data_IF_540148922426
#
_entry.id   IF_540148922426
#
_cell.length_a   1.000
_cell.length_b   1.000
_cell.length_c   1.000
_cell.angle_alpha   90.00
_cell.angle_beta   90.00
_cell.angle_gamma   90.00
#
_symmetry.space_group_name_H-M   'P 1'
#
loop_
_entity.id
_entity.type
_entity.pdbx_description
1 polymer ?
#
# COMPACT_ATOMS: atom_id res chain seq x y z
N UNK A 1 1.26 -24.44 19.21
CA UNK A 1 1.01 -23.86 19.86
C UNK A 1 -0.68 -24.08 19.56
N UNK A 2 -1.73 -24.43 20.51
CA UNK A 2 -2.85 -24.39 19.78
C UNK A 2 -3.59 -23.46 19.37
N UNK A 3 -4.27 -23.70 18.09
CA UNK A 3 -5.16 -22.71 17.73
C UNK A 3 -6.71 -22.21 18.66
N UNK A 4 -5.96 -21.81 19.51
CA UNK A 4 -7.21 -20.97 20.55
C UNK A 4 -8.31 -20.39 19.15
N UNK A 5 -8.87 -21.11 19.30
CA UNK A 5 -10.18 -20.49 18.11
C UNK A 5 -10.74 -19.50 19.19
N UNK A 6 -10.60 -17.91 18.52
CA UNK A 6 -10.74 -16.41 19.01
C UNK A 6 -11.99 -16.44 18.41
N UNK A 7 -13.20 -16.70 19.47
CA UNK A 7 -14.56 -16.27 19.23
C UNK A 7 -14.38 -14.52 19.11
N UNK A 8 -14.95 -13.91 18.84
CA UNK A 8 -14.85 -12.41 18.14
C UNK A 8 -15.53 -11.92 19.29
N UNK A 9 -15.25 -11.09 20.01
CA UNK A 9 -16.43 -10.63 21.03
C UNK A 9 -17.18 -9.34 20.36
N UNK A 10 -18.58 -9.37 20.66
CA UNK A 10 -19.07 -8.06 19.89
C UNK A 10 -18.74 -6.66 21.03
N UNK A 11 -19.14 -5.57 20.51
CA UNK A 11 -19.44 -4.25 20.61
C UNK A 11 -20.16 -4.02 21.85
N UNK A 12 -20.84 -4.59 22.44
CA UNK A 12 -22.14 -4.47 23.21
C UNK A 12 -21.28 -5.55 24.45
N UNK A 13 -20.43 -6.16 24.57
CA UNK A 13 -20.37 -7.46 24.91
C UNK A 13 -18.71 -7.12 26.24
N UNK A 14 -18.30 -7.89 27.19
CA UNK A 14 -17.07 -7.33 28.01
C UNK A 14 -16.22 -7.20 27.87
N UNK A 15 -15.53 -7.78 26.49
CA UNK A 15 -14.47 -7.72 25.49
C UNK A 15 -14.43 -7.64 24.15
N UNK A 16 -15.37 -6.72 23.53
CA UNK A 16 -15.74 -6.47 22.58
C UNK A 16 -14.20 -7.01 21.46
N UNK A 17 -14.22 -7.49 20.15
CA UNK A 17 -12.84 -7.21 19.40
C UNK A 17 -12.98 -6.17 19.05
N UNK A 18 -11.59 -5.26 19.04
CA UNK A 18 -11.30 -4.23 18.67
C UNK A 18 -10.76 -3.49 17.66
N UNK A 19 -11.64 -3.32 16.38
CA UNK A 19 -10.39 -2.86 15.01
C UNK A 19 -10.38 -1.40 14.83
N UNK A 20 -9.34 -1.12 14.58
CA UNK A 20 -8.50 -0.07 14.14
C UNK A 20 -8.36 0.46 12.69
N UNK A 21 -8.94 0.90 11.97
CA UNK A 21 -8.96 1.21 10.69
C UNK A 21 -7.52 3.01 10.74
N UNK A 22 -6.48 2.76 9.80
CA UNK A 22 -5.78 3.75 9.64
C UNK A 22 -6.13 4.55 8.31
N UNK A 23 -6.73 5.17 7.61
CA UNK A 23 -7.40 5.44 6.52
C UNK A 23 -8.49 5.19 6.48
N UNK A 24 -9.48 5.73 6.19
CA UNK A 24 -11.09 5.82 6.23
C UNK A 24 -12.02 6.02 5.33
N UNK A 25 -11.06 5.79 3.89
CA UNK A 25 -11.25 6.20 2.54
C UNK A 25 -13.07 5.44 2.45
N UNK A 26 -13.10 4.78 0.99
CA UNK A 26 -14.59 4.17 0.55
C UNK A 26 -14.71 3.03 0.57
N UNK A 27 -12.92 2.29 0.38
CA UNK A 27 -12.63 0.66 0.77
C UNK A 27 -12.77 0.64 2.20
N UNK A 28 -12.10 1.28 2.54
CA UNK A 28 -12.58 1.52 4.33
C UNK A 28 -13.58 1.25 5.02
N UNK A 29 -14.54 1.71 4.11
CA UNK A 29 -16.16 2.05 4.70
C UNK A 29 -16.97 0.49 4.53
N UNK A 30 -16.41 -0.23 3.18
CA UNK A 30 -17.00 -1.48 2.76
C UNK A 30 -16.51 -2.47 3.63
N UNK A 31 -15.21 -2.43 4.04
CA UNK A 31 -14.77 -3.28 5.42
C UNK A 31 -15.23 -3.02 6.46
N UNK A 32 -15.27 -1.89 7.04
CA UNK A 32 -15.95 -1.86 8.36
C UNK A 32 -16.69 -1.71 8.46
N UNK A 33 -17.70 -1.99 7.63
CA UNK A 33 -19.10 -2.72 7.33
C UNK A 33 -19.39 -4.06 7.16
N UNK A 34 -18.27 -4.92 6.67
CA UNK A 34 -18.12 -6.31 7.04
C UNK A 34 -18.05 -6.64 8.58
N UNK A 35 -16.80 -6.12 8.81
CA UNK A 35 -16.15 -6.13 10.57
C UNK A 35 -17.36 -6.01 11.31
N UNK A 36 -18.61 -4.83 11.21
CA UNK A 36 -19.19 -4.75 12.04
C UNK A 36 -20.80 -5.80 12.13
N UNK A 37 -20.73 -6.57 10.66
CA UNK A 37 -21.83 -7.75 10.50
C UNK A 37 -21.19 -9.07 11.40
N UNK A 38 -19.61 -8.99 11.14
CA UNK A 38 -19.51 -10.25 12.12
C UNK A 38 -19.15 -9.78 13.42
N UNK A 39 -19.65 -9.20 14.19
CA UNK A 39 -19.78 -8.12 15.42
C UNK A 39 -18.54 -7.54 16.04
N UNK A 40 -17.43 -7.32 15.43
CA UNK A 40 -16.26 -6.23 15.44
C UNK A 40 -16.56 -4.93 15.96
N UNK A 41 -16.69 -4.65 17.57
CA UNK A 41 -16.31 -3.11 17.67
C UNK A 41 -14.82 -2.23 16.12
N UNK A 42 -15.22 -1.03 15.68
CA UNK A 42 -14.55 -0.06 14.82
C UNK A 42 -14.59 0.76 15.29
N UNK A 43 -13.07 1.54 15.27
CA UNK A 43 -13.05 2.48 15.13
C UNK A 43 -12.14 2.90 13.57
N UNK A 44 -12.60 4.34 13.19
CA UNK A 44 -12.17 4.47 11.56
C UNK A 44 -11.40 6.18 12.05
N UNK A 45 -9.87 5.92 11.62
CA UNK A 45 -9.01 7.23 11.83
C UNK A 45 -8.75 7.75 10.41
N UNK A 46 -8.75 9.03 10.55
CA UNK A 46 -8.35 9.41 8.94
C UNK A 46 -7.79 10.46 9.28
N UNK A 47 -6.91 11.40 8.08
CA UNK A 47 -6.51 13.20 8.48
C UNK A 47 -7.77 14.28 8.51
N UNK A 48 -8.41 14.20 7.77
CA UNK A 48 -9.68 14.61 7.67
C UNK A 48 -11.35 13.69 8.53
N UNK A 49 -11.88 15.21 8.75
CA UNK A 49 -13.44 14.67 9.05
C UNK A 49 -14.48 14.89 8.51
N UNK A 50 -15.01 13.39 8.33
CA UNK A 50 -16.45 13.06 7.34
C UNK A 50 -16.09 12.28 6.43
N UNK A 51 -14.38 11.41 6.77
CA UNK A 51 -14.42 10.60 6.29
C UNK A 51 -16.16 9.37 5.83
N UNK A 52 -15.69 8.33 4.36
CA UNK A 52 -16.49 7.60 4.15
C UNK A 52 -16.91 6.59 5.77
N UNK A 53 -15.36 6.04 6.02
CA UNK A 53 -15.35 4.99 7.28
C UNK A 53 -15.99 5.61 8.49
N UNK A 54 -15.81 6.84 8.98
CA UNK A 54 -16.18 7.41 9.80
C UNK A 54 -18.02 7.58 9.72
N UNK A 55 -18.58 7.85 8.88
CA UNK A 55 -20.00 7.93 8.98
C UNK A 55 -20.69 6.54 9.64
N UNK A 56 -19.95 5.27 9.04
CA UNK A 56 -20.59 3.97 9.50
C UNK A 56 -19.62 3.43 11.01
N UNK A 57 -18.32 3.84 11.48
CA UNK A 57 -18.10 3.36 12.51
C UNK A 57 -18.58 3.54 13.82
N UNK A 58 -18.23 2.72 15.12
CA UNK A 58 -18.76 2.68 16.34
C UNK A 58 -17.88 4.16 16.92
N UNK A 59 -16.78 4.54 16.84
CA UNK A 59 -16.05 5.70 16.94
C UNK A 59 -15.24 6.34 15.74
N UNK A 60 -15.02 7.36 15.96
CA UNK A 60 -13.26 8.13 14.87
C UNK A 60 -12.86 8.78 15.47
N UNK A 61 -11.43 9.06 14.78
CA UNK A 61 -10.45 9.78 15.33
C UNK A 61 -9.82 11.11 14.07
N UNK A 62 -9.14 12.45 14.14
CA UNK A 62 -9.05 12.69 13.08
C UNK A 62 -8.02 12.64 13.40
N UNK A 63 -6.39 12.55 13.08
CA UNK A 63 -5.31 12.76 13.05
C UNK A 63 -4.05 12.85 12.23
N UNK A 64 -3.15 13.15 12.14
CA UNK A 64 -2.03 12.79 10.75
C UNK A 64 -1.46 11.77 11.51
N UNK A 65 -1.67 10.52 11.01
CA UNK A 65 -1.03 9.03 11.19
C UNK A 65 0.44 8.78 10.67
N UNK A 66 0.69 9.76 10.21
CA UNK A 66 2.49 9.86 9.25
C UNK A 66 3.08 10.11 10.71
N UNK A 67 2.45 11.00 11.84
CA UNK A 67 3.61 11.41 13.06
C UNK A 67 3.14 10.38 13.91
N UNK A 68 4.26 9.57 14.81
CA UNK A 68 4.15 8.73 15.12
C UNK A 68 3.44 8.66 16.76
N UNK A 69 4.04 9.98 17.42
CA UNK A 69 3.86 10.42 18.80
C UNK A 69 2.07 10.53 18.36
N UNK A 70 1.25 10.72 17.76
CA UNK A 70 -0.48 10.84 17.57
C UNK A 70 -0.30 9.23 17.35
N UNK A 71 -0.25 9.03 16.86
CA UNK A 71 -0.81 7.16 16.50
C UNK A 71 0.17 7.13 17.81
N UNK A 72 0.82 6.49 18.40
CA UNK A 72 0.90 6.08 19.48
C UNK A 72 0.11 6.40 20.05
N UNK A 73 -0.54 7.55 20.79
CA UNK A 73 -1.53 7.66 21.54
C UNK A 73 -2.97 7.80 21.12
N UNK A 74 -3.14 7.24 19.86
CA UNK A 74 -4.26 6.96 19.55
C UNK A 74 -4.54 4.95 19.58
N UNK A 75 -3.05 4.27 19.59
CA UNK A 75 -3.55 3.14 19.88
C UNK A 75 -3.29 2.97 21.35
N UNK A 76 -2.85 3.83 22.45
CA UNK A 76 -3.01 3.57 24.02
C UNK A 76 -4.10 4.04 24.55
N UNK A 77 -5.11 4.93 23.23
CA UNK A 77 -6.30 5.12 23.94
C UNK A 77 -6.97 4.02 23.38
N UNK A 78 -7.22 3.42 21.96
CA UNK A 78 -8.23 2.44 21.60
C UNK A 78 -7.97 1.17 22.46
N UNK A 79 -6.44 0.86 22.49
CA UNK A 79 -6.35 -0.23 22.64
C UNK A 79 -6.85 -1.58 21.70
N UNK A 80 -6.37 -1.44 20.26
CA UNK A 80 -6.92 -2.63 19.42
C UNK A 80 -6.19 -3.90 19.43
N UNK A 81 -7.12 -4.49 19.18
CA UNK A 81 -6.81 -6.09 18.90
C UNK A 81 -6.53 -6.18 17.46
N UNK A 82 -7.00 -5.36 16.43
CA UNK A 82 -6.71 -5.78 15.29
C UNK A 82 -6.53 -4.39 14.87
N UNK A 83 -5.06 -4.01 13.84
CA UNK A 83 -4.67 -2.84 13.05
C UNK A 83 -4.76 -3.10 11.54
N UNK A 84 -5.54 -2.22 11.13
CA UNK A 84 -5.60 -2.24 9.45
C UNK A 84 -5.28 -0.81 8.88
N UNK A 85 -4.08 -1.00 8.49
CA UNK A 85 -3.48 0.34 7.85
C UNK A 85 -3.87 0.58 6.14
N UNK A 86 -4.73 1.31 5.95
CA UNK A 86 -5.19 1.13 4.39
C UNK A 86 -4.39 2.28 3.53
N UNK A 87 -4.17 3.27 4.57
CA UNK A 87 -3.03 4.17 3.77
C UNK A 87 -1.89 4.13 3.57
N UNK A 88 -1.30 4.81 2.55
CA UNK A 88 0.29 4.84 2.65
C UNK A 88 1.17 5.72 3.36
N UNK A 89 0.02 6.89 3.85
CA UNK A 89 0.82 7.88 4.85
C UNK A 89 0.93 7.35 6.30
N UNK A 90 1.37 6.21 7.28
CA UNK A 90 1.73 5.74 8.20
C UNK A 90 3.19 6.03 8.80
N UNK A 91 3.17 6.40 10.38
CA UNK A 91 4.37 6.00 11.38
C UNK A 91 4.34 4.78 11.22
N UNK A 92 5.33 3.71 10.07
CA UNK A 92 5.11 2.20 9.98
C UNK A 92 6.15 1.71 11.31
N UNK A 93 6.95 2.19 12.44
CA UNK A 93 7.53 2.03 12.96
C UNK A 93 6.52 1.93 14.48
N UNK A 94 5.51 2.65 14.61
CA UNK A 94 4.39 2.33 15.51
C UNK A 94 3.66 1.37 15.16
N UNK A 95 3.11 0.53 14.22
CA UNK A 95 2.64 -0.51 13.49
C UNK A 95 3.36 -1.54 14.40
N UNK A 96 4.76 -1.53 14.05
CA UNK A 96 5.64 -2.54 14.93
C UNK A 96 5.78 -2.80 16.15
N UNK A 97 5.70 -1.70 16.81
CA UNK A 97 5.75 -1.39 18.33
C UNK A 97 4.38 -1.94 18.93
N UNK A 98 3.48 -2.04 17.86
CA UNK A 98 1.92 -2.26 18.60
C UNK A 98 2.05 -3.77 18.25
N UNK A 99 2.16 -4.21 17.56
CA UNK A 99 2.49 -5.43 17.36
C UNK A 99 3.27 -6.19 18.75
N UNK A 100 4.64 -5.73 18.41
CA UNK A 100 4.70 -6.48 19.77
C UNK A 100 4.28 -6.63 20.97
N UNK A 101 3.53 -4.76 21.18
CA UNK A 101 2.49 -5.46 22.60
C UNK A 101 1.24 -6.27 22.12
N UNK A 102 1.10 -7.02 21.15
CA UNK A 102 0.31 -8.02 21.22
C UNK A 102 -0.76 -7.57 19.67
N UNK A 103 -0.98 -6.77 19.40
CA UNK A 103 -2.00 -5.96 18.29
C UNK A 103 -1.39 -7.18 17.19
N UNK A 104 -2.35 -7.54 16.46
CA UNK A 104 -2.59 -8.08 15.16
C UNK A 104 -2.62 -6.46 13.70
N UNK A 105 -1.80 -6.58 13.26
CA UNK A 105 -1.47 -5.94 12.19
C UNK A 105 -1.66 -6.27 10.76
N UNK A 106 -2.93 -5.92 10.33
CA UNK A 106 -3.15 -6.58 8.77
C UNK A 106 -3.44 -5.63 7.75
N UNK A 107 -2.73 -5.90 6.87
CA UNK A 107 -1.41 -6.68 6.62
C UNK A 107 -0.23 -6.21 7.49
N UNK A 108 0.79 -6.90 7.82
CA UNK A 108 1.80 -6.76 9.00
C UNK A 108 2.54 -5.54 8.81
N UNK A 109 2.63 -4.71 9.93
CA UNK A 109 3.23 -4.04 9.81
C UNK A 109 5.04 -3.71 8.71
N UNK A 110 5.65 -5.41 8.63
CA UNK A 110 6.78 -5.27 7.00
C UNK A 110 5.86 -5.37 5.86
N UNK A 111 5.22 -6.03 5.85
CA UNK A 111 4.39 -6.06 4.60
C UNK A 111 3.90 -3.98 4.19
N UNK A 112 3.22 -3.98 5.33
CA UNK A 112 3.04 -2.38 4.85
C UNK A 112 4.19 -1.64 4.65
N UNK A 113 5.59 -1.42 5.55
CA UNK A 113 6.59 -0.71 5.14
C UNK A 113 7.23 -1.35 3.65
N UNK A 114 7.27 -2.56 3.18
CA UNK A 114 7.60 -2.42 2.01
C UNK A 114 6.50 -2.36 0.92
N UNK A 115 5.74 -2.35 1.10
CA UNK A 115 4.50 -1.65 0.23
C UNK A 115 4.50 -0.68 0.02
N UNK A 116 4.64 0.57 1.21
CA UNK A 116 4.81 2.05 0.96
C UNK A 116 5.89 2.37 0.17
N UNK A 117 7.18 1.74 0.12
CA UNK A 117 8.41 1.94 -0.17
C UNK A 117 8.86 1.19 -1.92
N UNK A 118 8.37 2.37 -2.69
CA UNK A 118 9.04 1.83 -4.52
C UNK A 118 10.17 1.49 -4.72
N UNK A 119 11.64 1.04 -3.32
CA UNK A 119 12.27 0.93 -3.49
C UNK A 119 12.33 -0.61 -3.56
N UNK A 120 12.04 -0.91 -2.00
CA UNK A 120 12.42 -2.01 -1.64
C UNK A 120 10.96 -3.25 -2.62
N UNK A 121 9.66 -2.48 -2.76
CA UNK A 121 8.78 -3.56 -3.22
C UNK A 121 9.41 -3.86 -4.66
N UNK A 122 9.65 -2.82 -5.43
CA UNK A 122 10.67 -3.25 -6.95
C UNK A 122 12.30 -4.33 -6.87
N UNK A 123 12.66 -4.19 -5.81
CA UNK A 123 14.01 -4.75 -5.89
C UNK A 123 13.29 -6.15 -5.21
N UNK A 124 12.23 -6.37 -4.50
CA UNK A 124 11.38 -8.12 -3.76
C UNK A 124 11.16 -8.55 -5.16
N UNK A 125 10.23 -7.35 -5.78
CA UNK A 125 9.46 -8.19 -7.10
C UNK A 125 10.39 -8.68 -8.25
N UNK A 126 11.52 -7.39 -8.47
CA UNK A 126 12.70 -7.80 -9.84
C UNK A 126 13.72 -8.60 -9.33
N UNK A 127 14.64 -8.17 -8.45
CA UNK A 127 15.29 -8.94 -8.00
C UNK A 127 15.70 -9.88 -7.07
N UNK A 128 14.75 -10.13 -6.18
CA UNK A 128 14.52 -10.95 -5.46
C UNK A 128 13.63 -12.91 -6.02
N UNK A 129 12.45 -11.86 -6.38
CA UNK A 129 11.27 -12.52 -7.19
C UNK A 129 11.30 -13.00 -8.96
N UNK A 130 11.99 -12.52 -9.16
CA UNK A 130 12.59 -12.96 -10.89
C UNK A 130 11.14 -12.27 -11.49
N UNK A 131 9.90 -11.19 -10.93
CA UNK A 131 8.86 -11.21 -11.65
C UNK A 131 9.67 -9.96 -12.95
N UNK A 132 8.70 -9.66 -14.04
CA UNK A 132 9.03 -9.32 -15.15
C UNK A 132 8.17 -7.66 -14.50
N UNK A 133 9.36 -6.63 -14.58
CA UNK A 133 9.19 -5.08 -14.77
C UNK A 133 9.33 -4.50 -15.90
N UNK A 134 8.96 -3.36 -15.87
CA UNK A 134 10.00 -2.56 -16.90
C UNK A 134 11.08 -1.69 -16.33
N UNK A 135 12.71 -1.61 -17.05
CA UNK A 135 13.46 -0.99 -16.96
C UNK A 135 13.33 -0.04 -16.06
N UNK A 136 14.18 0.06 -15.13
CA UNK A 136 14.18 1.25 -14.15
C UNK A 136 15.46 1.03 -13.38
N UNK A 137 15.95 2.68 -13.00
CA UNK A 137 17.04 2.66 -12.09
C UNK A 137 16.25 3.80 -11.23
N UNK A 138 17.42 3.62 -9.62
CA UNK A 138 17.13 4.77 -8.69
C UNK A 138 17.82 5.83 -8.53
N UNK A 139 17.37 7.02 -8.07
CA UNK A 139 18.30 7.86 -8.07
C UNK A 139 18.08 8.92 -6.95
N UNK A 140 19.25 9.14 -6.03
CA UNK A 140 19.19 10.02 -5.06
C UNK A 140 20.09 11.17 -5.51
N UNK A 141 20.00 11.85 -6.45
CA UNK A 141 20.38 12.95 -6.93
C UNK A 141 20.10 13.43 -8.32
N UNK A 142 20.00 14.33 -8.70
CA UNK A 142 19.72 14.81 -10.02
C UNK A 142 20.77 14.66 -11.20
N UNK A 143 21.80 14.51 -10.52
CA UNK A 143 23.15 13.91 -10.95
C UNK A 143 22.69 12.46 -11.50
N UNK A 144 22.31 11.93 -10.64
CA UNK A 144 22.04 9.97 -10.77
C UNK A 144 20.64 10.14 -11.49
N UNK A 145 19.95 10.84 -11.09
CA UNK A 145 18.35 10.65 -12.16
C UNK A 145 18.97 10.93 -13.67
N UNK A 146 19.88 12.00 -14.63
CA UNK A 146 19.90 12.12 -15.61
C UNK A 146 21.15 11.23 -16.35
N UNK A 147 21.69 10.36 -15.53
CA UNK A 147 22.56 9.08 -15.57
C UNK A 147 21.40 7.85 -15.48
N UNK A 148 20.64 7.56 -15.10
CA UNK A 148 19.44 6.72 -15.12
C UNK A 148 18.26 6.57 -15.91
N UNK A 149 17.80 8.22 -16.34
CA UNK A 149 17.26 8.32 -17.65
C UNK A 149 18.01 7.67 -19.25
N UNK A 150 18.96 8.50 -18.98
CA UNK A 150 19.86 7.83 -20.12
C UNK A 150 19.61 6.76 -20.57
N UNK A 151 20.14 6.10 -18.87
CA UNK A 151 20.16 4.34 -19.17
C UNK A 151 18.82 4.09 -19.50
N UNK A 152 17.85 3.96 -18.85
CA UNK A 152 16.50 3.38 -19.29
C UNK A 152 16.00 3.84 -20.62
N UNK A 153 15.91 5.13 -21.04
CA UNK A 153 15.74 5.99 -22.33
C UNK A 153 14.65 6.50 -22.41
N UNK A 154 13.87 7.39 -23.16
CA UNK A 154 12.85 7.56 -23.51
C UNK A 154 12.16 7.65 -24.45
N UNK A 155 10.86 7.60 -23.64
CA UNK A 155 10.11 8.51 -23.18
C UNK A 155 10.30 7.58 -21.46
N UNK A 156 10.50 7.93 -20.42
CA UNK A 156 10.69 7.43 -19.34
C UNK A 156 9.58 8.04 -18.27
N UNK A 157 9.14 7.39 -16.89
CA UNK A 157 8.62 7.83 -15.79
C UNK A 157 9.71 7.90 -14.65
N UNK A 158 9.32 9.62 -13.92
CA UNK A 158 9.82 9.53 -12.73
C UNK A 158 8.69 9.73 -11.96
N UNK A 159 9.30 9.23 -10.48
CA UNK A 159 8.29 8.81 -9.37
C UNK A 159 8.99 9.35 -8.24
N UNK A 160 9.11 9.56 -7.11
CA UNK A 160 9.25 9.60 -6.00
C UNK A 160 9.34 8.50 -5.41
N UNK A 161 9.90 7.87 -4.48
CA UNK A 161 10.30 6.59 -4.35
C UNK A 161 8.75 5.93 -3.38
N UNK A 162 8.16 7.61 -1.94
CA UNK A 162 6.93 7.27 -1.71
C UNK A 162 6.74 8.72 -2.22
N UNK A 163 5.22 7.77 -2.21
CA UNK A 163 4.11 9.04 -2.92
C UNK A 163 2.60 7.95 -3.29
N UNK A 164 1.46 8.45 -3.29
CA UNK A 164 0.19 7.99 -3.60
C UNK A 164 -0.44 9.10 -4.38
N UNK A 165 -1.25 8.59 -5.32
CA UNK A 165 -2.50 9.06 -6.56
C UNK A 165 -1.55 9.65 -7.50
N UNK A 166 -0.61 9.47 -7.92
CA UNK A 166 0.72 9.84 -8.74
C UNK A 166 1.13 11.17 -8.27
N UNK A 167 0.95 11.91 -7.35
CA UNK A 167 1.60 12.93 -7.07
C UNK A 167 3.33 13.07 -7.60
N UNK A 168 3.58 14.29 -7.58
CA UNK A 168 5.06 14.31 -8.01
C UNK A 168 5.36 12.75 -9.22
N UNK A 169 4.99 12.66 -10.00
CA UNK A 169 4.86 11.66 -11.06
C UNK A 169 4.92 12.35 -12.50
N UNK A 170 5.93 12.18 -13.45
CA UNK A 170 6.40 13.08 -14.24
C UNK A 170 6.66 11.86 -15.54
N UNK A 171 6.16 12.16 -16.82
CA UNK A 171 6.31 11.51 -17.75
C UNK A 171 7.61 12.52 -18.39
N UNK A 172 8.23 12.13 -19.05
CA UNK A 172 9.43 12.26 -19.11
C UNK A 172 10.22 12.39 -20.77
N UNK A 173 9.85 12.95 -21.87
CA UNK A 173 9.74 12.42 -23.51
C UNK A 173 11.15 12.32 -23.71
N UNK A 174 11.97 13.67 -23.22
CA UNK A 174 13.04 14.06 -23.57
C UNK A 174 14.50 14.16 -22.42
N UNK A 175 15.77 14.67 -22.64
CA UNK A 175 16.53 14.64 -21.77
C UNK A 175 16.37 16.34 -21.15
N UNK A 176 15.76 17.37 -21.56
CA UNK A 176 15.73 18.41 -21.37
C UNK A 176 14.67 18.89 -20.17
N UNK A 177 13.89 17.84 -20.17
CA UNK A 177 12.75 17.56 -19.07
C UNK A 177 12.49 16.94 -17.91
N UNK A 178 14.32 16.59 -17.85
CA UNK A 178 14.45 15.75 -16.46
C UNK A 178 14.73 16.43 -15.19
N UNK A 179 15.26 17.70 -15.52
CA UNK A 179 15.06 18.57 -14.16
C UNK A 179 13.74 19.34 -13.56
N UNK A 180 12.79 19.45 -14.49
CA UNK A 180 11.85 19.61 -14.22
C UNK A 180 11.00 18.82 -13.35
N UNK A 181 10.90 17.39 -13.75
CA UNK A 181 10.70 15.88 -13.26
C UNK A 181 11.26 15.52 -11.73
N UNK A 182 12.60 16.22 -11.71
CA UNK A 182 13.57 16.24 -10.31
C UNK A 182 12.34 16.86 -9.18
N UNK A 183 12.12 18.19 -9.45
CA UNK A 183 11.55 19.08 -8.64
C UNK A 183 10.54 19.00 -8.40
N UNK A 184 9.51 18.21 -9.49
CA UNK A 184 7.86 17.73 -9.31
C UNK A 184 7.91 16.49 -8.60
N UNK A 185 8.81 15.51 -8.19
CA UNK A 185 9.05 14.57 -8.08
C UNK A 185 9.68 14.70 -5.88
N UNK A 186 10.14 16.21 -6.34
CA UNK A 186 11.12 15.98 -4.78
C UNK A 186 9.69 17.26 -3.93
N UNK A 187 8.59 18.12 -4.97
CA UNK A 187 7.66 18.84 -4.59
C UNK A 187 6.43 17.57 -3.80
N UNK A 188 6.43 16.66 -5.10
CA UNK A 188 5.10 15.36 -4.11
C UNK A 188 5.45 14.46 -3.60
N UNK A 189 6.53 14.20 -2.83
CA UNK A 189 7.07 13.31 -2.01
C UNK A 189 6.21 13.68 -0.71
N UNK A 190 5.44 12.29 -0.35
CA UNK A 190 5.75 12.15 1.26
C UNK A 190 6.80 11.96 1.67
N UNK A 191 7.20 13.23 2.85
CA UNK A 191 8.13 13.01 4.00
C UNK A 191 8.10 12.39 4.93
N UNK A 192 8.51 11.39 5.35
CA UNK A 192 8.70 10.50 6.57
C UNK A 192 10.07 10.39 6.82
N UNK A 193 10.23 11.22 8.29
CA UNK A 193 11.11 11.24 9.05
C UNK A 193 12.43 11.81 9.04
N UNK A 194 13.17 12.66 9.76
CA UNK A 194 14.16 13.23 9.78
C UNK A 194 15.35 12.27 9.15
N UNK A 195 15.70 12.62 7.76
CA UNK A 195 16.65 12.10 7.25
C UNK A 195 16.43 11.64 5.30
N UNK A 196 15.68 11.27 5.32
CA UNK A 196 14.80 11.02 4.24
C UNK A 196 15.81 11.10 2.85
N UNK A 197 16.22 10.66 2.16
CA UNK A 197 16.96 10.85 0.97
C UNK A 197 15.85 11.15 -0.11
N UNK A 198 16.32 12.56 -0.63
CA UNK A 198 15.00 12.92 -1.96
C UNK A 198 14.71 11.87 -3.34
N UNK A 199 14.81 10.38 -2.48
CA UNK A 199 15.12 8.90 -3.79
C UNK A 199 13.94 9.36 -5.11
N UNK A 200 14.19 8.83 -5.85
CA UNK A 200 13.20 8.37 -6.83
C UNK A 200 13.59 7.80 -7.88
N UNK A 201 12.27 6.90 -8.53
CA UNK A 201 12.44 5.94 -9.31
C UNK A 201 12.50 6.79 -10.40
N UNK A 202 12.99 6.44 -11.36
CA UNK A 202 13.36 6.73 -13.54
C UNK A 202 13.18 5.57 -13.74
N UNK A 203 11.46 4.65 -14.92
CA UNK A 203 11.54 3.60 -15.56
C UNK A 203 10.80 3.81 -16.69
N UNK A 204 10.86 3.16 -17.41
CA UNK A 204 10.52 2.93 -18.86
C UNK A 204 9.25 2.87 -19.04
N UNK A 205 8.84 4.02 -19.91
CA UNK A 205 6.89 4.12 -19.93
C UNK A 205 6.71 2.85 -21.00
N UNK A 206 6.16 2.40 -19.96
CA UNK A 206 5.34 0.89 -20.63
C UNK A 206 4.92 0.97 -21.88
N UNK A 207 4.43 0.20 -22.97
CA UNK A 207 3.58 0.69 -23.83
C UNK A 207 2.42 -0.40 -23.37
N UNK A 208 1.15 0.05 -22.81
CA UNK A 208 0.32 -0.81 -21.90
C UNK A 208 -0.76 -0.95 -23.13
N UNK A 209 -1.22 -1.95 -23.40
CA UNK A 209 -2.62 -2.40 -23.98
C UNK A 209 -3.79 -2.40 -23.42
N UNK A 210 -3.44 -2.79 -22.03
CA UNK A 210 -4.49 -2.62 -20.95
C UNK A 210 -3.94 -2.70 -19.83
N UNK A 211 -4.66 -2.59 -18.53
CA UNK A 211 -4.18 -2.77 -17.29
C UNK A 211 -5.28 -3.55 -16.41
N UNK A 212 -4.09 -4.32 -15.37
CA UNK A 212 -5.50 -5.97 -14.71
C UNK A 212 -5.20 -5.15 -13.19
N UNK A 213 -6.10 -5.24 -12.38
CA UNK A 213 -5.58 -5.44 -10.56
C UNK A 213 -6.38 -6.54 -10.26
N UNK A 214 -5.39 -7.71 -9.82
CA UNK A 214 -5.59 -9.25 -9.23
C UNK A 214 -5.61 -8.75 -7.52
N UNK A 215 -6.95 -9.15 -7.30
CA UNK A 215 -7.21 -8.79 -5.53
C UNK A 215 -6.56 -10.46 -4.94
N UNK A 216 -5.32 -10.16 -4.32
CA UNK A 216 -4.97 -11.38 -3.50
C UNK A 216 -5.45 -11.18 -1.76
N UNK A 217 -5.61 -12.54 -1.44
CA UNK A 217 -5.89 -12.62 -0.42
C UNK A 217 -4.72 -13.74 0.49
N UNK A 218 -3.71 -13.65 1.24
CA UNK A 218 -3.42 -14.38 2.13
C UNK A 218 -3.77 -14.75 3.42
N UNK A 219 -3.68 -16.07 4.07
CA UNK A 219 -4.30 -16.60 5.18
C UNK A 219 -3.80 -17.76 5.36
N UNK A 220 -3.88 -17.55 7.02
CA UNK A 220 -3.39 -19.25 7.53
C UNK A 220 -4.56 -20.74 6.41
N UNK A 221 -4.98 -20.49 5.24
CA UNK A 221 -5.42 -21.59 4.78
C UNK A 221 -4.66 -21.48 3.40
N UNK A 222 -3.74 -20.41 3.37
CA UNK A 222 -3.27 -20.29 2.15
C UNK A 222 -3.08 -18.48 1.52
N UNK A 223 -3.26 -18.70 -0.41
CA UNK A 223 -3.32 -17.44 -0.75
C UNK A 223 -4.37 -17.90 -1.83
N UNK A 224 -5.10 -17.12 -2.05
CA UNK A 224 -6.35 -17.34 -2.68
C UNK A 224 -6.14 -15.82 -3.98
N UNK A 225 -6.41 -15.60 -5.36
CA UNK A 225 -6.87 -14.66 -5.86
C UNK A 225 -8.35 -14.75 -6.42
N UNK A 226 -8.52 -12.92 -6.58
CA UNK A 226 -9.77 -13.04 -7.20
C UNK A 226 -9.79 -12.73 -8.62
N UNK A 227 -10.96 -13.32 -9.35
CA UNK A 227 -11.09 -12.75 -11.21
C UNK A 227 -10.27 -11.07 -11.10
N UNK A 228 -9.55 -11.47 -12.45
CA UNK A 228 -8.63 -10.17 -12.87
C UNK A 228 -9.37 -9.04 -12.95
N UNK A 229 -9.22 -7.80 -12.77
CA UNK A 229 -10.44 -6.69 -12.92
C UNK A 229 -9.74 -5.81 -13.94
N UNK A 230 -10.42 -5.59 -14.66
CA UNK A 230 -9.86 -4.46 -16.38
C UNK A 230 -10.38 -3.10 -15.62
N UNK A 231 -9.36 -2.28 -15.79
CA UNK A 231 -9.41 -0.59 -15.57
C UNK A 231 -8.57 -0.15 -16.39
N UNK A 232 -9.27 1.17 -16.57
CA UNK A 232 -8.57 2.05 -17.15
C UNK A 232 -7.99 3.41 -16.00
N UNK A 233 -7.00 4.11 -16.80
CA UNK A 233 -6.19 4.99 -15.95
C UNK A 233 -6.44 6.34 -16.71
N UNK A 234 -6.25 7.15 -16.34
CA UNK A 234 -6.58 8.57 -17.57
C UNK A 234 -5.51 9.90 -16.59
N UNK A 235 -4.65 10.22 -17.08
CA UNK A 235 -3.21 10.83 -16.75
C UNK A 235 -3.15 10.97 -15.10
N UNK A 236 -3.02 9.40 -14.75
CA UNK A 236 -2.50 8.92 -13.52
C UNK A 236 -4.07 8.84 -12.70
N UNK A 237 -4.85 9.42 -12.95
CA UNK A 237 -6.26 9.08 -12.11
C UNK A 237 -6.99 7.80 -12.56
N UNK A 238 -7.68 6.94 -11.32
CA UNK A 238 -8.73 6.26 -11.76
C UNK A 238 -9.91 6.34 -12.27
N UNK A 239 -9.74 5.96 -13.19
CA UNK A 239 -11.80 6.60 -13.99
C UNK A 239 -12.55 5.31 -13.64
N UNK A 240 -12.28 3.98 -14.53
CA UNK A 240 -13.16 3.24 -14.20
C UNK A 240 -12.59 1.80 -14.32
N UNK A 241 -13.25 0.62 -13.80
CA UNK A 241 -12.85 -0.41 -13.82
C UNK A 241 -14.00 -1.55 -14.15
N UNK A 242 -14.04 -2.55 -14.48
CA UNK A 242 -15.09 -3.96 -15.11
C UNK A 242 -14.69 -5.27 -14.49
N UNK A 243 -15.57 -6.49 -14.28
CA UNK A 243 -15.09 -7.65 -14.02
C UNK A 243 -16.71 -7.83 -14.54
N UNK A 244 -16.54 -9.22 -15.18
CA UNK A 244 -15.08 -10.15 -15.53
C UNK A 244 -14.58 -9.54 -16.84
N UNK A 245 -13.38 -9.30 -16.94
CA UNK A 245 -12.21 -9.00 -17.79
C UNK A 245 -12.14 -9.76 -19.10
N UNK A 246 -12.40 -9.14 -20.12
CA UNK A 246 -12.54 -10.26 -21.29
C UNK A 246 -11.11 -10.34 -22.08
N UNK A 247 -10.22 -10.78 -21.08
CA UNK A 247 -8.70 -11.08 -22.01
C UNK A 247 -9.02 -12.85 -21.89
N UNK A 248 -7.68 -13.40 -22.76
CA UNK A 248 -7.52 -14.86 -22.70
C UNK A 248 -7.35 -15.43 -21.29
N UNK A 249 -7.72 -16.95 -21.06
CA UNK A 249 -7.37 -17.22 -20.27
C UNK A 249 -5.44 -17.43 -19.88
N UNK A 250 -4.91 -17.88 -20.63
CA UNK A 250 -3.42 -17.51 -20.21
C UNK A 250 -2.75 -16.33 -19.86
N UNK A 251 -3.11 -15.27 -20.85
CA UNK A 251 -3.06 -13.43 -19.68
C UNK A 251 -3.96 -13.67 -18.40
N UNK A 252 -4.82 -14.07 -18.13
CA UNK A 252 -5.87 -14.31 -16.37
C UNK A 252 -4.70 -14.84 -15.91
N UNK A 253 -4.27 -15.86 -16.67
CA UNK A 253 -3.95 -17.21 -15.27
C UNK A 253 -2.27 -16.65 -14.73
N UNK A 254 -1.94 -15.87 -16.28
CA UNK A 254 -0.45 -14.97 -15.84
C UNK A 254 -0.31 -14.10 -14.74
N UNK A 255 -1.53 -13.23 -14.86
CA UNK A 255 -1.32 -12.33 -14.11
C UNK A 255 -1.63 -12.53 -12.47
N UNK A 256 -2.56 -13.27 -12.08
CA UNK A 256 -2.56 -14.77 -11.08
C UNK A 256 -1.73 -15.14 -10.32
N UNK A 257 -0.92 -15.89 -11.64
CA UNK A 257 0.47 -16.12 -11.18
C UNK A 257 1.68 -15.22 -10.60
N UNK A 258 1.72 -13.89 -11.42
CA UNK A 258 2.38 -12.77 -10.52
C UNK A 258 1.75 -12.46 -9.48
N UNK A 259 1.02 -12.19 -9.34
CA UNK A 259 0.23 -11.66 -7.83
C UNK A 259 0.82 -12.33 -7.10
N UNK A 260 0.34 -13.86 -7.01
CA UNK A 260 0.58 -14.97 -6.15
C UNK A 260 1.91 -14.80 -5.50
N UNK A 261 3.21 -14.82 -6.61
CA UNK A 261 4.47 -15.18 -6.13
C UNK A 261 4.62 -13.73 -5.86
N UNK A 262 4.33 -12.72 -5.83
CA UNK A 262 4.74 -10.97 -4.99
C UNK A 262 3.79 -11.56 -3.32
N UNK A 263 2.74 -11.51 -3.34
CA UNK A 263 1.81 -12.41 -2.29
C UNK A 263 2.88 -12.94 -1.30
N UNK A 264 3.60 -14.27 -1.92
CA UNK A 264 4.43 -15.10 -1.03
C UNK A 264 5.56 -14.83 -0.76
N UNK A 265 6.39 -13.77 -1.66
CA UNK A 265 7.82 -12.99 -1.21
C UNK A 265 7.44 -11.94 0.12
N UNK A 266 6.66 -11.42 -0.26
CA UNK A 266 5.84 -10.31 0.92
C UNK A 266 6.11 -10.99 2.66
N UNK A 267 5.29 -12.03 2.40
CA UNK A 267 4.59 -12.86 3.21
C UNK A 267 5.94 -13.83 3.91
N UNK A 268 6.71 -13.99 2.78
CA UNK A 268 8.39 -15.03 3.10
C UNK A 268 9.03 -13.66 4.22
N UNK A 269 9.27 -12.81 3.97
CA UNK A 269 9.92 -11.45 4.35
C UNK A 269 9.11 -11.18 5.46
N UNK A 270 7.82 -10.72 5.96
CA UNK A 270 7.21 -10.70 7.44
C UNK A 270 7.96 -11.56 8.46
N UNK A 271 7.38 -13.36 7.73
CA UNK A 271 8.00 -13.79 8.66
C UNK A 271 9.36 -14.29 8.83
N UNK A 272 10.23 -13.93 8.33
CA UNK A 272 11.33 -13.64 9.08
C UNK A 272 12.02 -12.27 9.59
N UNK A 273 11.15 -11.66 9.63
CA UNK A 273 11.10 -10.66 10.57
C UNK A 273 10.82 -10.64 11.78
N UNK A 274 10.01 -11.35 12.19
CA UNK A 274 9.41 -11.94 13.55
C UNK A 274 10.03 -12.98 13.80
#
# INVERSE_FOLDING_TARGET
MTEENRALGTPLGKHPTRVLFLGSGELGKEVALELMRLGAWVCAADSYEGAPAQQVAHEYRVLDMANAEQLRVLFDEIQPDIIVPEVEAIATSELAAAAERGAQVVPSAEIASICMDRERLRVLAHEELGLPTTPYRFAGSLEELRAGAKTVGYPCVVKPIMSSSGHGQSVVRSADAIDAAWVEAQEGRRAHDEGDVSRVIVEALAPLDYELTVLTVSSSAGIVTCAPIGQRQESGDYRESWQPASFTQDVLAQAQRIACTAVEGLVAKAKASD
#
